data_IF_251402236321
#
_entry.id   IF_251402236321
#
_cell.length_a   1.000
_cell.length_b   1.000
_cell.length_c   1.000
_cell.angle_alpha   90.00
_cell.angle_beta   90.00
_cell.angle_gamma   90.00
#
_symmetry.space_group_name_H-M   'P 1'
#
loop_
_entity.id
_entity.type
_entity.pdbx_description
1 polymer ?
#
# COMPACT_ATOMS: atom_id res chain seq x y z
N UNK A 1 -25.67 -33.51 13.13
CA UNK A 1 -25.55 -33.08 12.00
C UNK A 1 -24.22 -32.39 12.27
N UNK A 2 -22.97 -33.24 11.21
CA UNK A 2 -22.41 -32.64 11.07
C UNK A 2 -21.88 -31.62 9.92
N UNK A 3 -21.58 -30.25 9.56
CA UNK A 3 -21.61 -28.98 9.15
C UNK A 3 -20.62 -29.50 8.54
N UNK A 4 -20.16 -29.95 7.71
CA UNK A 4 -18.75 -29.99 6.42
C UNK A 4 -18.66 -28.39 6.32
N UNK A 5 -18.09 -27.95 6.62
CA UNK A 5 -17.39 -26.96 6.06
C UNK A 5 -16.14 -26.87 4.83
N UNK A 6 -16.70 -26.99 3.97
CA UNK A 6 -16.00 -27.51 2.63
C UNK A 6 -15.09 -26.48 2.57
N UNK A 7 -13.45 -26.45 3.01
CA UNK A 7 -12.74 -25.53 2.91
C UNK A 7 -12.43 -25.38 1.63
N UNK A 8 -12.85 -24.56 0.19
CA UNK A 8 -12.67 -24.12 -0.64
C UNK A 8 -11.09 -24.08 -0.74
N UNK A 9 -10.27 -24.00 -2.15
CA UNK A 9 -8.84 -23.61 -1.99
C UNK A 9 -8.69 -22.16 -1.65
N UNK A 10 -7.98 -22.32 -0.71
CA UNK A 10 -7.54 -20.78 -0.84
C UNK A 10 -6.38 -21.23 -1.86
N UNK A 11 -7.09 -20.00 -2.80
CA UNK A 11 -5.50 -20.07 -3.78
C UNK A 11 -5.14 -19.43 -3.23
N UNK A 12 -3.69 -19.95 -3.22
CA UNK A 12 -2.87 -19.14 -2.91
C UNK A 12 -1.33 -18.46 -4.11
N UNK A 13 -0.61 -17.13 -4.02
CA UNK A 13 -0.27 -16.62 -4.99
C UNK A 13 1.43 -16.32 -4.66
N UNK A 14 2.28 -17.95 -5.31
CA UNK A 14 3.53 -17.43 -5.10
C UNK A 14 4.23 -16.23 -5.81
N UNK A 15 5.34 -15.90 -5.00
CA UNK A 15 6.05 -14.99 -5.61
C UNK A 15 6.74 -15.82 -7.12
N UNK A 16 7.09 -15.62 -7.91
CA UNK A 16 7.68 -16.32 -8.96
C UNK A 16 9.44 -16.27 -8.86
N UNK A 17 9.93 -14.93 -7.93
CA UNK A 17 11.20 -14.50 -8.02
C UNK A 17 12.28 -15.45 -7.23
N UNK A 18 13.31 -15.79 -8.23
CA UNK A 18 13.98 -16.81 -7.19
C UNK A 18 14.36 -16.63 -5.96
N UNK A 19 14.09 -17.23 -4.92
CA UNK A 19 15.20 -16.52 -3.48
C UNK A 19 14.13 -15.51 -2.92
N UNK A 20 12.80 -15.21 -3.52
CA UNK A 20 11.94 -14.40 -2.78
C UNK A 20 10.96 -15.20 -1.70
N UNK A 21 10.87 -16.02 -2.22
CA UNK A 21 9.75 -17.19 -1.28
C UNK A 21 8.24 -16.39 -0.77
N UNK A 22 8.08 -15.17 -0.41
CA UNK A 22 7.04 -14.50 -0.37
C UNK A 22 5.36 -15.41 -0.89
N UNK A 23 4.54 -15.88 0.11
CA UNK A 23 3.50 -15.93 -0.61
C UNK A 23 2.23 -15.18 -0.32
N UNK A 24 1.20 -14.45 -1.05
CA UNK A 24 -0.17 -13.61 -1.13
C UNK A 24 -1.10 -14.95 -0.98
N UNK A 25 -2.09 -14.07 -0.35
CA UNK A 25 -3.56 -14.29 -0.29
C UNK A 25 -4.54 -14.04 -1.15
N UNK A 26 -3.74 -12.65 -2.19
CA UNK A 26 -4.81 -12.02 -2.94
C UNK A 26 -3.24 -12.02 -3.92
N UNK A 27 -4.21 -12.00 -5.58
CA UNK A 27 -3.47 -11.94 -6.90
C UNK A 27 -2.70 -9.99 -6.85
N UNK A 28 -3.69 -9.06 -6.40
CA UNK A 28 -3.58 -8.01 -6.51
C UNK A 28 -1.84 -7.78 -6.01
N UNK A 29 -1.89 -8.45 -4.47
CA UNK A 29 -0.66 -8.10 -3.49
C UNK A 29 0.26 -8.78 -3.97
N UNK A 30 0.06 -10.03 -4.89
CA UNK A 30 1.52 -10.65 -5.52
C UNK A 30 2.05 -9.18 -6.34
N UNK A 31 1.07 -9.06 -7.39
CA UNK A 31 1.80 -7.97 -8.29
C UNK A 31 2.01 -7.07 -7.69
N UNK A 32 1.39 -6.07 -7.14
CA UNK A 32 1.74 -4.57 -6.29
C UNK A 32 3.64 -5.09 -5.56
N UNK A 33 3.45 -6.32 -5.34
CA UNK A 33 5.12 -7.22 -4.76
C UNK A 33 5.77 -7.29 -5.77
N UNK A 34 5.68 -7.29 -7.04
CA UNK A 34 6.05 -7.80 -7.98
C UNK A 34 7.26 -6.61 -8.58
N UNK A 35 6.55 -5.26 -8.10
CA UNK A 35 6.81 -4.13 -8.63
C UNK A 35 8.04 -3.50 -7.48
N UNK A 36 8.48 -4.85 -6.48
CA UNK A 36 9.39 -4.13 -5.69
C UNK A 36 11.07 -5.09 -5.95
N UNK A 37 10.77 -6.04 -7.27
CA UNK A 37 11.70 -6.85 -7.98
C UNK A 37 12.25 -5.76 -9.44
N UNK A 38 11.38 -4.91 -9.30
CA UNK A 38 11.57 -3.80 -10.20
C UNK A 38 12.08 -2.51 -10.32
N UNK A 39 12.50 -1.97 -11.05
CA UNK A 39 12.78 -0.49 -10.95
C UNK A 39 11.74 0.46 -11.44
N UNK A 40 10.76 -0.39 -11.80
CA UNK A 40 9.53 0.19 -12.21
C UNK A 40 8.47 1.18 -11.31
N UNK A 41 8.20 2.29 -11.57
CA UNK A 41 7.51 2.93 -10.36
C UNK A 41 6.50 3.82 -11.57
N UNK A 42 5.46 2.88 -11.79
CA UNK A 42 4.55 3.53 -12.86
C UNK A 42 3.49 4.88 -12.57
N UNK A 43 3.50 5.24 -10.99
CA UNK A 43 2.76 6.11 -11.27
C UNK A 43 3.40 7.45 -10.66
N UNK A 44 3.57 8.32 -11.41
CA UNK A 44 4.48 9.41 -11.78
C UNK A 44 3.98 10.69 -11.16
N UNK A 45 4.36 11.48 -10.25
CA UNK A 45 3.65 12.77 -9.91
C UNK A 45 4.17 13.72 -11.03
N UNK A 46 3.07 14.36 -11.46
CA UNK A 46 2.80 15.70 -12.42
C UNK A 46 3.53 16.70 -12.23
N UNK A 47 3.85 17.19 -10.97
CA UNK A 47 4.17 18.45 -10.52
C UNK A 47 5.80 18.34 -9.94
N UNK A 48 6.29 17.34 -10.25
CA UNK A 48 7.60 17.07 -9.63
C UNK A 48 8.67 16.05 -9.69
N UNK A 49 7.57 15.48 -10.73
CA UNK A 49 8.47 14.05 -11.85
C UNK A 49 9.15 12.84 -10.78
N UNK A 50 8.23 12.81 -9.51
CA UNK A 50 8.81 11.78 -8.42
C UNK A 50 7.90 10.74 -9.05
N UNK A 51 8.69 9.58 -9.21
CA UNK A 51 7.31 8.34 -9.74
C UNK A 51 7.45 7.35 -7.83
N UNK A 52 5.98 6.76 -8.06
CA UNK A 52 5.97 5.45 -6.94
C UNK A 52 5.79 4.26 -7.24
N UNK A 53 5.56 3.40 -6.38
CA UNK A 53 5.05 1.94 -6.96
C UNK A 53 3.80 1.44 -6.90
N UNK A 54 2.99 2.57 -5.98
CA UNK A 54 1.87 2.11 -5.51
C UNK A 54 1.14 3.20 -5.89
N UNK A 55 0.09 3.61 -6.55
CA UNK A 55 -1.22 4.58 -6.36
C UNK A 55 -1.40 5.31 -5.45
N UNK A 56 -2.06 4.50 -4.07
CA UNK A 56 -2.12 5.27 -2.84
C UNK A 56 -0.53 5.94 -2.17
N UNK A 57 0.77 5.47 -2.60
CA UNK A 57 1.80 6.60 -2.40
C UNK A 57 1.90 7.69 -2.94
N UNK A 58 1.73 7.77 -4.54
CA UNK A 58 1.51 9.08 -5.49
C UNK A 58 0.49 10.08 -4.64
N UNK A 59 -1.06 9.47 -4.34
CA UNK A 59 -2.20 10.17 -3.84
C UNK A 59 -1.43 10.52 -2.67
N UNK A 60 -0.77 10.01 -1.60
CA UNK A 60 -0.30 10.28 -0.38
C UNK A 60 0.77 11.58 -0.58
N UNK A 61 1.73 11.67 -1.40
CA UNK A 61 2.56 12.35 -1.96
C UNK A 61 2.12 13.65 -2.25
N UNK A 62 0.69 13.57 -3.12
CA UNK A 62 0.29 15.19 -3.51
C UNK A 62 -0.79 15.42 -2.26
N UNK A 63 -0.74 15.28 -1.41
CA UNK A 63 -0.79 15.98 0.36
C UNK A 63 0.46 16.61 0.24
N UNK A 64 1.21 16.80 0.01
CA UNK A 64 2.50 17.44 -0.23
C UNK A 64 2.79 18.82 -0.68
N UNK A 65 2.08 18.69 -1.85
CA UNK A 65 1.66 19.88 -2.83
C UNK A 65 0.67 20.68 -2.45
N UNK A 66 -0.70 20.06 -2.16
CA UNK A 66 -1.76 20.48 -1.65
C UNK A 66 -1.78 21.18 -0.26
N UNK A 67 -0.88 20.90 0.87
CA UNK A 67 -0.88 21.12 2.29
C UNK A 67 -1.65 20.09 2.88
N UNK A 68 -2.32 18.92 2.43
CA UNK A 68 -3.77 18.94 3.31
C UNK A 68 -3.53 18.25 4.13
N UNK A 69 -3.21 18.55 5.07
CA UNK A 69 -3.42 17.51 6.49
C UNK A 69 -4.91 16.67 6.75
N UNK A 70 -5.65 16.01 6.86
CA UNK A 70 -6.79 15.68 6.97
C UNK A 70 -7.20 14.35 8.54
N UNK A 71 -5.60 14.30 9.21
CA UNK A 71 -5.70 14.01 10.14
C UNK A 71 -5.36 14.68 11.26
N UNK A 72 -5.96 15.02 12.44
CA UNK A 72 -5.79 16.32 13.57
C UNK A 72 -6.07 15.23 15.22
N UNK A 73 -4.97 15.89 15.55
CA UNK A 73 -4.95 15.44 17.08
C UNK A 73 -6.08 16.32 17.99
N UNK A 74 -6.67 15.39 18.44
CA UNK A 74 -7.70 16.14 19.30
C UNK A 74 -7.68 16.89 20.41
N UNK A 75 -6.45 16.43 21.15
CA UNK A 75 -5.57 16.83 22.18
C UNK A 75 -4.70 17.95 22.37
N UNK A 76 -4.35 18.45 20.92
CA UNK A 76 -3.26 19.65 21.06
C UNK A 76 -4.00 20.20 19.43
N UNK A 77 -4.56 19.84 18.42
CA UNK A 77 -5.22 20.49 17.33
C UNK A 77 -3.83 20.39 16.12
N UNK A 78 -2.80 19.86 16.28
CA UNK A 78 -1.77 19.45 15.38
C UNK A 78 -2.24 18.39 14.35
N UNK A 79 -2.21 19.42 13.59
CA UNK A 79 -2.57 18.87 11.83
C UNK A 79 -1.61 17.98 11.01
N UNK A 80 -1.79 16.59 10.81
CA UNK A 80 -0.58 15.58 9.86
C UNK A 80 -1.72 15.05 8.45
N UNK A 81 -0.18 15.30 7.53
CA UNK A 81 -0.76 14.47 6.40
C UNK A 81 -0.65 13.17 6.17
N UNK A 82 -0.91 12.43 7.20
CA UNK A 82 -0.74 10.89 7.14
C UNK A 82 -1.18 10.34 9.08
N UNK A 83 -1.81 9.37 8.79
CA UNK A 83 -2.45 8.56 9.86
C UNK A 83 -1.73 7.90 11.07
N UNK A 84 -0.33 7.75 10.42
CA UNK A 84 0.87 6.56 11.08
C UNK A 84 1.32 7.90 11.78
N UNK A 85 1.71 9.28 11.09
CA UNK A 85 2.47 10.31 12.00
C UNK A 85 1.02 10.79 12.86
N UNK A 86 0.21 11.52 13.05
CA UNK A 86 -0.49 11.15 14.02
C UNK A 86 -0.90 10.29 15.22
N UNK A 87 -0.53 8.94 15.00
CA UNK A 87 -0.68 7.84 15.58
C UNK A 87 0.54 7.50 16.44
N UNK A 88 1.73 8.50 15.67
CA UNK A 88 3.19 8.41 16.56
C UNK A 88 3.22 9.58 17.91
N UNK A 89 2.65 10.45 17.29
CA UNK A 89 2.52 12.27 17.62
C UNK A 89 1.87 11.99 19.37
#
# INVERSE_FOLDING_TARGET
KADGVKKEPKTEFPCPHPGCGKIFQRNHNLKSHMLTHSDEKPFTCTKCDMSFRRNHDLRRHYRLHSGVKPYVCQRCDKRFSRSDALRRH
#
